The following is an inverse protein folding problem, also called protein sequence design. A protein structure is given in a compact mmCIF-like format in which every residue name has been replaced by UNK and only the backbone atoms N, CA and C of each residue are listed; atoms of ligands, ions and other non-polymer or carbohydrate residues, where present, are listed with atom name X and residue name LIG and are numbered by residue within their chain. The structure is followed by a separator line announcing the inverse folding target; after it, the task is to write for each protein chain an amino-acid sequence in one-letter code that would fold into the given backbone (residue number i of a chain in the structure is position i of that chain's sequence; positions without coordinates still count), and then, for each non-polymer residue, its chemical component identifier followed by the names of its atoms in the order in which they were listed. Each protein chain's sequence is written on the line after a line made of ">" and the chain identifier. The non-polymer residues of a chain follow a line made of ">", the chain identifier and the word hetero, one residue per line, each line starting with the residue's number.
data_IF_634535232374
#
_entry.id   IF_634535232374
#
_cell.length_a   1.000
_cell.length_b   1.000
_cell.length_c   1.000
_cell.angle_alpha   90.00
_cell.angle_beta   90.00
_cell.angle_gamma   90.00
#
_symmetry.space_group_name_H-M   'P 1'
#
loop_
_entity.id
_entity.type
_entity.pdbx_description
1 polymer ?
#
# COMPACT_ATOMS: atom_id res chain seq x y z
N UNK A 1 20.36 -4.88 -9.48
CA UNK A 1 19.59 -5.75 -8.46
C UNK A 1 18.22 -6.80 -8.92
N UNK A 2 18.21 -8.20 -8.52
CA UNK A 2 17.63 -8.50 -8.88
C UNK A 2 16.07 -8.96 -7.84
N UNK A 3 14.87 -9.22 -8.03
CA UNK A 3 13.40 -9.07 -7.85
C UNK A 3 13.39 -9.55 -6.01
N UNK A 4 14.68 -10.36 -6.15
CA UNK A 4 14.60 -10.83 -4.52
C UNK A 4 15.12 -10.22 -3.59
N UNK A 5 16.42 -9.73 -4.07
CA UNK A 5 17.16 -8.18 -3.66
C UNK A 5 16.17 -6.73 -3.07
N UNK A 6 15.33 -6.55 -3.90
CA UNK A 6 14.44 -5.67 -4.26
C UNK A 6 13.51 -6.11 -2.73
N UNK A 7 12.62 -6.87 -3.03
CA UNK A 7 12.20 -7.60 -2.16
C UNK A 7 12.75 -7.91 -0.55
N UNK A 8 14.08 -8.22 -0.86
CA UNK A 8 14.67 -8.27 1.01
C UNK A 8 14.76 -6.87 1.65
N UNK A 9 15.60 -5.59 0.09
CA UNK A 9 15.72 -4.81 0.48
C UNK A 9 14.67 -3.74 1.36
N UNK A 10 13.52 -4.17 0.57
CA UNK A 10 11.80 -3.32 1.24
C UNK A 10 12.08 -3.95 2.36
N UNK A 11 11.87 -5.15 2.87
CA UNK A 11 11.21 -5.49 3.97
C UNK A 11 12.22 -4.88 5.07
N UNK A 12 13.85 -4.71 4.85
CA UNK A 12 14.69 -4.32 5.86
C UNK A 12 14.06 -2.93 6.16
N UNK A 13 13.86 -1.96 5.02
CA UNK A 13 13.20 -0.67 5.13
C UNK A 13 11.82 -0.57 6.15
N UNK A 14 11.05 -1.71 6.00
CA UNK A 14 9.96 -1.78 6.78
C UNK A 14 10.06 -2.29 8.29
N UNK A 15 11.30 -2.52 8.63
CA UNK A 15 11.51 -3.60 9.46
C UNK A 15 11.06 -2.85 10.95
N UNK A 16 11.51 -1.89 11.07
CA UNK A 16 11.60 -0.95 12.23
C UNK A 16 9.61 -0.29 12.00
N UNK A 17 9.56 -0.18 11.39
CA UNK A 17 7.25 -0.49 11.20
C UNK A 17 6.60 -1.19 12.04
N UNK A 18 7.06 -2.53 11.59
CA UNK A 18 6.44 -3.83 11.95
C UNK A 18 6.61 -3.92 13.43
N UNK A 19 7.95 -3.78 13.57
CA UNK A 19 8.27 -4.01 14.93
C UNK A 19 6.98 -3.22 15.78
N UNK A 20 6.58 -1.95 15.18
CA UNK A 20 5.63 -1.05 16.21
C UNK A 20 4.23 -2.03 16.19
N UNK A 21 4.23 -3.18 15.47
CA UNK A 21 2.77 -3.68 15.46
C UNK A 21 2.88 -4.34 16.93
N UNK A 22 2.61 -4.66 17.78
CA UNK A 22 1.97 -5.19 19.00
C UNK A 22 1.77 -6.54 18.87
N UNK A 23 0.64 -6.81 17.79
CA UNK A 23 -0.08 -8.22 17.53
C UNK A 23 0.58 -8.78 16.22
N UNK A 24 0.80 -9.94 16.66
CA UNK A 24 1.42 -10.59 15.23
C UNK A 24 1.09 -10.76 14.45
N UNK A 25 -0.36 -11.22 14.51
CA UNK A 25 -1.79 -11.34 13.30
C UNK A 25 -1.35 -9.91 12.55
N UNK A 26 -1.79 -8.65 13.28
CA UNK A 26 -1.52 -7.54 12.48
C UNK A 26 0.08 -7.30 11.72
N UNK A 27 0.99 -7.86 12.79
CA UNK A 27 2.19 -7.74 11.63
C UNK A 27 2.10 -8.60 10.88
N UNK A 28 1.73 -9.80 10.57
CA UNK A 28 2.12 -10.90 9.67
C UNK A 28 0.91 -10.02 8.55
N UNK A 29 -0.50 -9.54 8.39
CA UNK A 29 -1.39 -8.96 7.50
C UNK A 29 -0.34 -8.01 6.74
N UNK A 30 0.27 -7.15 7.52
CA UNK A 30 1.03 -5.97 7.54
C UNK A 30 1.85 -6.49 6.35
N UNK A 31 2.73 -7.55 6.92
CA UNK A 31 3.92 -8.05 6.68
C UNK A 31 3.55 -8.37 5.13
N UNK A 32 2.44 -9.46 4.90
CA UNK A 32 2.20 -10.20 3.89
C UNK A 32 1.87 -8.82 2.50
N UNK A 33 0.83 -8.06 3.47
CA UNK A 33 0.57 -6.98 1.72
C UNK A 33 1.95 -5.88 1.26
N UNK A 34 3.09 -5.85 2.39
CA UNK A 34 3.82 -5.13 1.50
C UNK A 34 4.86 -6.13 1.09
N UNK A 35 4.89 -7.16 1.30
CA UNK A 35 5.92 -8.30 0.69
C UNK A 35 5.32 -8.68 -1.06
N UNK A 36 3.99 -8.91 -0.90
CA UNK A 36 3.22 -8.75 -2.00
C UNK A 36 3.17 -7.27 -3.38
N UNK A 37 3.37 -6.67 -2.35
CA UNK A 37 3.90 -5.30 -3.30
C UNK A 37 5.54 -5.32 -4.23
N UNK A 38 6.07 -5.59 -2.96
CA UNK A 38 7.64 -5.61 -3.79
C UNK A 38 7.69 -6.57 -4.52
N UNK A 39 6.80 -8.03 -4.69
CA UNK A 39 7.54 -8.42 -5.40
C UNK A 39 6.65 -8.43 -6.69
N UNK A 40 5.51 -7.86 -6.64
CA UNK A 40 4.52 -7.87 -7.67
C UNK A 40 5.24 -6.97 -8.32
N UNK A 41 6.09 -5.55 -7.79
CA UNK A 41 5.82 -3.89 -8.44
C UNK A 41 7.61 -4.02 -7.98
N UNK A 42 8.38 -4.65 -8.53
CA UNK A 42 10.10 -4.28 -8.11
C UNK A 42 10.76 -3.33 -8.83
N UNK A 43 10.13 -2.19 -9.26
CA UNK A 43 9.79 -0.81 -10.27
C UNK A 43 10.02 0.09 -9.21
N UNK A 44 8.70 -0.03 -8.20
CA UNK A 44 8.04 0.79 -7.16
C UNK A 44 9.53 0.65 -5.48
N UNK A 45 9.89 1.67 -5.44
CA UNK A 45 10.47 2.06 -4.05
C UNK A 45 9.89 2.36 -3.12
N UNK A 46 10.30 1.40 -1.94
CA UNK A 46 9.86 1.82 -0.76
C UNK A 46 10.48 2.64 0.07
N UNK A 47 9.87 3.53 0.47
CA UNK A 47 9.82 4.29 1.57
C UNK A 47 9.10 4.36 3.27
N UNK A 48 9.67 4.99 4.17
CA UNK A 48 8.98 5.29 5.24
C UNK A 48 9.19 7.36 5.14
N UNK A 49 7.73 7.58 5.52
CA UNK A 49 7.38 8.81 5.41
C UNK A 49 6.25 9.31 6.16
N UNK A 50 6.54 10.09 7.17
CA UNK A 50 5.88 10.63 8.49
C UNK A 50 4.92 9.14 9.25
N UNK A 51 5.96 8.14 9.40
CA UNK A 51 6.12 7.04 9.95
C UNK A 51 5.27 6.74 9.64
N UNK A 52 5.26 6.16 8.17
CA UNK A 52 4.24 5.13 7.35
C UNK A 52 4.97 4.76 5.97
N UNK A 53 4.76 3.35 5.97
CA UNK A 53 5.90 2.57 5.13
C UNK A 53 4.60 2.93 3.22
N UNK A 54 5.25 3.22 2.43
CA UNK A 54 4.46 4.15 1.61
C UNK A 54 5.22 3.52 0.06
N UNK A 55 4.93 3.41 -1.02
CA UNK A 55 5.80 2.66 -2.44
C UNK A 55 5.86 4.27 -2.98
N UNK A 56 7.41 4.58 -3.81
CA UNK A 56 6.83 5.27 -4.96
C UNK A 56 7.55 5.13 -6.39
N UNK A 57 7.66 6.03 -6.97
CA UNK A 57 7.65 5.85 -8.67
C UNK A 57 8.10 6.87 -9.17
N UNK A 58 9.79 6.93 -9.66
CA UNK A 58 10.21 8.20 -9.94
C UNK A 58 9.92 9.33 -8.98
N UNK A 59 9.23 9.03 -7.67
CA UNK A 59 9.54 10.43 -6.31
C UNK A 59 8.16 10.73 -6.58
N UNK A 60 7.24 9.98 -7.21
CA UNK A 60 6.04 10.25 -7.00
C UNK A 60 5.53 9.02 -6.21
N UNK A 61 4.30 9.41 -5.40
CA UNK A 61 3.74 8.61 -4.51
C UNK A 61 2.68 7.63 -5.17
N UNK A 62 2.59 6.18 -5.16
CA UNK A 62 1.66 5.52 -5.98
C UNK A 62 0.87 4.83 -4.71
N UNK A 63 0.93 4.43 -3.29
CA UNK A 63 0.72 3.94 -2.64
C UNK A 63 1.24 3.55 -1.48
N UNK A 64 0.32 3.89 -0.25
CA UNK A 64 1.16 3.58 1.32
C UNK A 64 -0.25 3.31 2.21
N UNK A 65 0.52 2.77 3.43
CA UNK A 65 -0.84 2.53 4.32
C UNK A 65 -0.47 3.06 5.87
N UNK A 66 -1.56 2.79 6.84
CA UNK A 66 -0.90 3.13 8.52
C UNK A 66 -1.52 2.51 8.82
N UNK A 67 -1.45 1.53 10.04
CA UNK A 67 -2.13 0.83 10.87
C UNK A 67 -2.82 1.55 11.87
N UNK A 68 -4.16 0.81 12.29
CA UNK A 68 -5.00 0.98 13.47
C UNK A 68 -5.28 0.17 14.64
N UNK A 69 -5.96 0.66 15.68
CA UNK A 69 -6.01 -0.27 16.35
C UNK A 69 -7.41 -1.82 15.55
N UNK A 70 -8.37 -0.89 15.39
CA UNK A 70 -9.43 -2.12 14.38
C UNK A 70 -8.87 -2.34 13.31
N UNK A 71 -8.67 -1.35 12.62
CA UNK A 71 -8.12 -1.32 10.77
C UNK A 71 -7.29 -1.36 10.50
N UNK A 72 -6.20 -0.95 9.38
CA UNK A 72 -5.24 -0.54 8.65
C UNK A 72 -6.13 0.34 7.60
N UNK A 73 -5.38 1.33 7.40
CA UNK A 73 -6.05 2.32 5.84
C UNK A 73 -5.20 2.18 5.38
N UNK A 74 -5.38 1.64 3.73
CA UNK A 74 -4.57 2.13 2.52
C UNK A 74 -4.87 3.17 1.70
N UNK A 75 -3.74 3.71 1.69
CA UNK A 75 -4.35 5.52 0.65
C UNK A 75 -3.57 5.22 -0.92
N UNK A 76 -4.53 4.94 -1.57
CA UNK A 76 -4.09 5.03 -3.19
C UNK A 76 -4.53 6.61 -3.81
N UNK A 77 -4.60 7.44 -3.27
CA UNK A 77 -5.13 9.07 -3.30
C UNK A 77 -6.78 8.81 -3.51
N UNK A 78 -6.92 9.74 -3.53
CA UNK A 78 -8.75 10.00 -3.04
C UNK A 78 -9.07 9.95 -5.09
N UNK A 79 -8.24 10.84 -5.93
CA UNK A 79 -8.79 9.98 -6.99
C UNK A 79 -9.05 8.98 -7.54
N UNK A 80 -8.43 7.54 -6.91
CA UNK A 80 -7.87 6.30 -7.05
C UNK A 80 -9.47 5.69 -6.35
N UNK A 81 -9.59 6.20 -5.60
CA UNK A 81 -10.63 5.90 -4.30
C UNK A 81 -12.04 6.24 -5.15
N UNK A 82 -12.02 6.92 -5.46
CA UNK A 82 -13.28 7.78 -6.60
C UNK A 82 -13.38 6.69 -7.57
N UNK A 83 -12.41 6.64 -8.43
CA UNK A 83 -12.84 5.73 -9.63
C UNK A 83 -13.04 4.21 -9.48
N UNK A 84 -12.21 3.64 -8.46
CA UNK A 84 -12.96 2.16 -8.14
C UNK A 84 -13.71 2.00 -7.01
N UNK A 85 -14.68 3.12 -6.47
CA UNK A 85 -15.49 3.17 -5.58
C UNK A 85 -16.38 1.66 -5.39
N UNK A 86 -16.94 1.37 -6.59
CA UNK A 86 -17.72 0.45 -6.76
C UNK A 86 -17.28 -1.11 -6.21
N UNK A 87 -15.89 -1.20 -6.54
CA UNK A 87 -15.00 -2.77 -6.41
C UNK A 87 -14.55 -2.50 -4.97
N UNK A 88 -14.38 -1.22 -4.50
CA UNK A 88 -13.92 -1.07 -3.18
C UNK A 88 -15.28 -1.55 -2.35
N UNK A 89 -16.22 -1.08 -2.47
CA UNK A 89 -17.69 -1.71 -1.65
C UNK A 89 -17.96 -2.94 -1.81
N UNK A 90 -17.86 -3.79 -2.99
CA UNK A 90 -18.06 -5.09 -3.23
C UNK A 90 -17.03 -6.14 -2.37
N UNK A 91 -15.74 -5.39 -2.01
CA UNK A 91 -14.98 -5.67 -1.21
C UNK A 91 -15.62 -5.57 0.30
N UNK A 92 -16.59 -4.93 0.29
CA UNK A 92 -16.90 -4.58 1.77
C UNK A 92 -15.66 -4.02 2.27
N UNK A 93 -14.90 -2.89 2.11
CA UNK A 93 -13.63 -2.14 2.88
C UNK A 93 -14.99 -0.72 3.00
N UNK A 94 -14.81 -0.48 3.68
CA UNK A 94 -15.15 1.35 4.26
C UNK A 94 -14.61 2.00 3.42
N UNK A 95 -14.54 3.35 3.41
CA UNK A 95 -13.45 4.57 2.89
C UNK A 95 -14.11 5.90 3.58
N UNK A 96 -12.22 6.69 3.53
CA UNK A 96 -12.97 8.06 4.09
C UNK A 96 -12.24 8.83 2.34
N UNK A 97 -12.52 10.19 2.49
CA UNK A 97 -11.74 10.49 1.14
C UNK A 97 -10.89 9.95 0.44
N UNK A 98 -9.65 9.96 1.39
CA UNK A 98 -8.11 9.64 1.25
C UNK A 98 -7.67 8.08 1.65
N UNK A 99 -8.90 7.52 2.16
CA UNK A 99 -8.10 6.14 2.71
C UNK A 99 -9.58 4.85 2.31
N UNK A 100 -8.97 3.87 2.48
CA UNK A 100 -9.51 2.49 2.53
C UNK A 100 -9.38 1.84 3.62
N UNK A 101 -11.27 1.81 4.31
CA UNK A 101 -10.22 1.19 5.77
C UNK A 101 -10.37 -0.41 5.36
N UNK A 102 -9.31 -1.14 5.77
CA UNK A 102 -9.59 -2.66 5.65
C UNK A 102 -9.01 -3.24 7.49
N UNK A 103 -10.32 -3.54 8.18
CA UNK A 103 -10.39 -4.29 9.36
C UNK A 103 -9.48 -5.33 9.47
N UNK A 104 -8.79 -5.71 10.13
CA UNK A 104 -8.12 -6.86 10.64
C UNK A 104 -8.44 -8.28 10.44
N UNK A 105 -9.79 -8.46 10.47
CA UNK A 105 -10.47 -9.66 10.24
C UNK A 105 -10.94 -9.55 9.04
N UNK A 106 -10.74 -8.63 8.02
CA UNK A 106 -11.67 -8.78 6.38
C UNK A 106 -10.25 -9.16 6.04
N UNK A 107 -10.65 -9.82 4.60
CA UNK A 107 -9.95 -11.15 3.97
C UNK A 107 -8.48 -9.04 3.03
N UNK A 108 -7.61 -9.48 2.41
CA UNK A 108 -6.57 -8.72 1.92
C UNK A 108 -7.11 -8.80 -0.12
N UNK A 109 -7.82 -8.29 -0.68
CA UNK A 109 -8.37 -7.85 -1.67
C UNK A 109 -7.76 -7.62 -2.88
N UNK A 110 -6.20 -8.93 -3.27
CA UNK A 110 -5.26 -8.86 -4.37
C UNK A 110 -5.37 -8.20 -5.50
N UNK A 111 -6.46 -8.55 -5.78
CA UNK A 111 -7.09 -7.97 -7.22
C UNK A 111 -7.53 -6.98 -7.34
N UNK A 112 -7.99 -6.41 -6.35
CA UNK A 112 -8.55 -4.67 -6.20
C UNK A 112 -6.96 -3.52 -6.13
N UNK A 113 -6.28 -4.16 -5.60
CA UNK A 113 -4.84 -3.69 -5.17
C UNK A 113 -4.29 -3.41 -5.93
N UNK A 114 -3.94 -4.67 -7.07
CA UNK A 114 -3.68 -4.65 -8.36
C UNK A 114 -3.98 -3.86 -9.53
N UNK A 115 -5.53 -3.57 -9.64
CA UNK A 115 -5.99 -2.49 -10.14
C UNK A 115 -5.73 -1.11 -10.10
N UNK A 116 -5.36 -0.78 -8.74
CA UNK A 116 -5.53 0.50 -8.35
C UNK A 116 -4.20 1.09 -8.43
N UNK A 117 -3.08 -0.15 -8.07
CA UNK A 117 -1.05 0.25 -8.47
C UNK A 117 -1.53 0.57 -9.46
N UNK A 118 -1.95 -0.31 -10.36
CA UNK A 118 -1.59 -0.79 -12.24
C UNK A 118 -2.15 1.18 -12.37
N UNK A 119 -3.34 1.40 -12.41
CA UNK A 119 -3.97 2.93 -12.57
C UNK A 119 -3.25 3.80 -12.13
N UNK A 120 -2.73 3.69 -10.83
CA UNK A 120 -1.73 5.07 -9.81
C UNK A 120 -0.48 5.16 -11.05
N UNK A 121 0.15 4.43 -11.61
CA UNK A 121 1.68 4.15 -11.79
C UNK A 121 1.25 4.30 -13.54
N UNK A 122 -0.18 4.01 -14.58
CA UNK A 122 -0.43 4.56 -15.40
C UNK A 122 -0.52 6.22 -15.63
N UNK A 123 -1.15 6.60 -14.45
CA UNK A 123 -1.90 7.98 -14.00
C UNK A 123 -0.81 9.02 -14.07
N UNK A 124 0.36 8.60 -13.11
CA UNK A 124 1.43 8.88 -13.04
C UNK A 124 2.77 9.18 -13.53
N UNK A 125 2.62 8.49 -14.88
CA UNK A 125 3.64 8.67 -15.91
C UNK A 125 4.22 9.67 -15.87
N UNK A 126 5.36 10.02 -15.60
CA UNK A 126 6.57 11.08 -16.24
C UNK A 126 5.95 11.97 -14.68
N UNK A 127 5.32 11.97 -13.97
CA UNK A 127 5.04 12.59 -12.93
C UNK A 127 6.35 12.72 -12.00
N UNK A 128 6.24 13.33 -11.54
CA UNK A 128 7.66 13.82 -10.44
C UNK A 128 7.33 14.20 -9.18
N UNK A 129 6.13 15.26 -8.84
CA UNK A 129 5.72 15.64 -8.10
C UNK A 129 5.38 14.46 -6.99
N UNK A 130 4.88 14.38 -5.84
CA UNK A 130 5.14 13.50 -4.73
C UNK A 130 3.52 13.44 -5.12
N UNK A 131 2.91 14.03 -4.83
CA UNK A 131 1.45 14.30 -4.75
C UNK A 131 0.61 14.70 -6.06
N UNK A 132 -0.53 13.84 -6.66
CA UNK A 132 -1.24 14.08 -7.12
C UNK A 132 -1.95 15.31 -7.60
#
# INVERSE_FOLDING_TARGET
>A
MDTIEKEELAMTIFEDYLATLEKSEQREKIATLLTWIAQHYPDLTPVIKWKQPMFIEHGTYIIGLSASKHHFSLSPEAKTIRLFEDEIKDADYETTINTIKIKWTQPLDFELFKKMIDYNRTDKKGMTQFWR
#
